data_IF_163464676638
#
_entry.id   IF_163464676638
#
_cell.length_a   1.000
_cell.length_b   1.000
_cell.length_c   1.000
_cell.angle_alpha   90.00
_cell.angle_beta   90.00
_cell.angle_gamma   90.00
#
_symmetry.space_group_name_H-M   'P 1'
#
loop_
_entity.id
_entity.type
_entity.pdbx_description
1 polymer ?
#
# COMPACT_ATOMS: atom_id res chain seq x y z
N UNK A 1 19.47 55.54 -13.08
CA UNK A 1 19.34 56.97 -12.60
C UNK A 1 18.36 56.43 -11.94
N UNK A 2 18.59 55.82 -10.55
CA UNK A 2 18.59 56.44 -9.47
C UNK A 2 17.56 57.42 -8.54
N UNK A 3 16.57 56.53 -7.88
CA UNK A 3 16.13 57.42 -6.87
C UNK A 3 16.79 57.18 -4.73
N UNK A 4 17.41 58.04 -5.05
CA UNK A 4 17.96 58.72 -3.91
C UNK A 4 17.11 58.93 -2.42
N UNK A 5 16.88 58.42 -1.64
CA UNK A 5 16.74 58.92 -0.28
C UNK A 5 16.17 57.86 0.46
N UNK A 6 16.25 57.87 1.76
CA UNK A 6 16.78 58.80 2.82
C UNK A 6 17.33 58.47 3.71
N UNK A 7 17.96 58.74 4.38
CA UNK A 7 18.86 58.28 5.93
C UNK A 7 17.75 58.50 7.02
N UNK A 8 17.92 58.07 8.40
CA UNK A 8 18.93 57.88 9.56
C UNK A 8 19.01 57.36 10.40
N UNK A 9 20.01 56.81 11.44
CA UNK A 9 20.16 55.82 11.92
C UNK A 9 20.17 55.92 13.30
N UNK A 10 19.59 54.66 14.30
CA UNK A 10 19.88 54.57 15.26
C UNK A 10 20.86 52.75 16.05
N UNK A 11 21.60 53.06 16.35
CA UNK A 11 22.10 52.70 17.94
C UNK A 11 21.58 51.29 18.13
N UNK A 12 22.46 50.15 18.31
CA UNK A 12 23.95 49.84 18.79
C UNK A 12 24.50 48.95 18.70
N UNK A 13 25.80 48.44 18.85
CA UNK A 13 27.27 47.52 18.26
C UNK A 13 27.15 46.85 19.28
N UNK A 14 27.60 45.27 18.97
CA UNK A 14 28.65 44.13 19.48
C UNK A 14 27.66 43.76 20.93
N UNK A 15 28.56 42.50 20.83
CA UNK A 15 29.61 41.93 20.69
C UNK A 15 29.46 39.83 21.22
N UNK A 16 29.60 39.06 19.97
CA UNK A 16 30.37 37.66 19.88
C UNK A 16 31.04 37.62 21.04
N UNK A 17 30.47 35.94 21.59
CA UNK A 17 31.25 35.02 21.61
C UNK A 17 31.50 34.18 23.23
N UNK A 18 31.65 33.31 23.00
CA UNK A 18 31.25 31.82 23.84
C UNK A 18 32.72 31.30 24.99
N UNK A 19 32.05 30.98 25.73
CA UNK A 19 32.90 30.50 26.64
C UNK A 19 32.76 29.25 27.63
N UNK A 20 33.09 28.33 27.84
CA UNK A 20 33.26 27.43 28.68
C UNK A 20 33.04 27.47 30.47
N UNK A 21 31.82 26.91 31.17
CA UNK A 21 31.70 26.74 32.63
C UNK A 21 31.75 25.22 33.14
N UNK A 22 32.66 24.68 33.31
CA UNK A 22 32.32 23.17 34.67
C UNK A 22 31.43 23.84 35.15
N UNK A 23 31.00 22.46 35.71
CA UNK A 23 30.37 22.00 37.10
C UNK A 23 31.10 21.17 37.66
N UNK A 24 31.39 21.36 39.09
CA UNK A 24 31.96 21.05 40.10
C UNK A 24 31.82 19.07 40.00
N UNK A 25 32.18 18.26 40.40
CA UNK A 25 32.62 16.68 41.19
C UNK A 25 32.82 16.76 42.36
N UNK A 26 32.12 16.61 43.16
CA UNK A 26 32.52 15.80 44.94
C UNK A 26 31.39 15.24 45.26
N UNK A 27 31.30 14.42 46.76
CA UNK A 27 31.43 12.95 46.33
C UNK A 27 30.08 12.32 46.89
N UNK A 28 29.96 11.22 46.85
CA UNK A 28 29.84 9.94 48.03
C UNK A 28 29.59 8.57 47.37
N UNK A 29 30.65 7.63 48.37
CA UNK A 29 30.14 6.26 48.19
C UNK A 29 29.37 5.96 49.37
N UNK A 30 28.45 4.80 49.17
CA UNK A 30 28.04 3.51 49.78
C UNK A 30 27.45 2.98 48.96
N UNK A 31 28.16 1.41 48.63
CA UNK A 31 28.25 0.25 49.36
C UNK A 31 27.34 -0.42 48.79
N UNK A 32 27.45 -1.59 48.35
CA UNK A 32 27.06 -2.72 47.62
C UNK A 32 25.37 -2.70 48.42
N UNK A 33 24.50 -3.50 47.15
CA UNK A 33 23.47 -4.52 47.09
C UNK A 33 23.22 -5.02 45.30
N UNK A 34 23.08 -6.23 46.12
CA UNK A 34 22.75 -7.04 44.04
C UNK A 34 21.20 -6.77 44.10
N UNK A 35 20.46 -6.49 43.57
CA UNK A 35 19.39 -6.71 43.34
C UNK A 35 18.84 -6.78 41.57
N UNK A 36 18.66 -7.59 41.11
CA UNK A 36 18.30 -7.90 39.74
C UNK A 36 17.23 -7.28 38.99
N UNK A 37 17.02 -7.06 37.42
CA UNK A 37 16.51 -6.45 36.95
C UNK A 37 14.85 -6.50 36.48
N UNK A 38 14.39 -5.20 36.33
CA UNK A 38 12.91 -4.93 36.17
C UNK A 38 12.32 -3.97 35.05
N UNK A 39 13.38 -4.39 33.66
CA UNK A 39 13.38 -3.10 32.66
C UNK A 39 12.35 -3.86 31.85
N UNK A 40 10.53 -3.29 31.98
CA UNK A 40 9.80 -4.00 30.96
C UNK A 40 10.18 -3.07 29.96
N UNK A 41 10.42 -4.24 28.61
CA UNK A 41 10.55 -3.31 27.23
C UNK A 41 8.88 -3.40 26.63
N UNK A 42 8.70 -2.26 26.89
CA UNK A 42 7.32 -1.53 25.81
C UNK A 42 8.11 -1.32 24.69
N UNK A 43 7.15 -2.83 24.52
CA UNK A 43 6.90 -3.48 22.71
C UNK A 43 6.05 -2.63 22.19
N UNK A 44 6.61 -2.06 20.76
CA UNK A 44 5.62 -1.11 20.34
C UNK A 44 4.39 -1.88 19.93
N UNK A 45 3.27 -1.46 20.40
CA UNK A 45 2.20 -1.43 19.76
C UNK A 45 1.72 -1.80 18.28
N UNK A 46 2.09 -3.28 17.87
CA UNK A 46 1.78 -3.59 16.57
C UNK A 46 0.35 -3.03 16.38
N UNK A 47 0.37 -2.02 15.48
CA UNK A 47 -1.14 -1.11 14.94
C UNK A 47 -1.29 -2.43 14.31
N UNK A 48 -2.89 -2.79 14.37
CA UNK A 48 -3.72 -3.60 13.93
C UNK A 48 -3.71 -3.14 12.77
N UNK A 49 -3.40 -3.37 11.37
CA UNK A 49 -3.32 -2.40 10.50
C UNK A 49 -5.03 -3.22 10.11
N UNK A 50 -5.89 -2.04 9.30
CA UNK A 50 -7.36 -3.06 9.04
C UNK A 50 -7.13 -3.94 8.32
N UNK A 51 -8.16 -4.96 8.56
CA UNK A 51 -8.23 -6.34 7.98
C UNK A 51 -8.56 -6.31 6.62
N UNK A 52 -8.22 -5.90 5.78
CA UNK A 52 -8.54 -5.31 4.49
C UNK A 52 -7.76 -6.53 3.79
N UNK A 53 -8.60 -7.00 2.66
CA UNK A 53 -8.16 -8.04 2.20
C UNK A 53 -8.18 -7.68 0.66
N UNK A 54 -6.50 -8.27 0.42
CA UNK A 54 -5.88 -7.49 -0.63
C UNK A 54 -4.96 -8.62 -1.61
N UNK A 55 -4.40 -8.18 -2.55
CA UNK A 55 -3.64 -9.65 -3.41
C UNK A 55 -2.62 -9.35 -2.89
N UNK A 56 -1.50 -10.88 -2.93
CA UNK A 56 -0.17 -10.94 -2.37
C UNK A 56 0.97 -10.09 -3.64
N UNK A 57 1.81 -10.12 -3.52
CA UNK A 57 2.83 -9.60 -4.46
C UNK A 57 3.22 -10.93 -5.54
N UNK A 58 2.53 -11.93 -5.09
CA UNK A 58 3.13 -13.43 -6.71
C UNK A 58 1.32 -13.16 -7.21
N UNK A 59 0.29 -13.11 -6.67
CA UNK A 59 -1.12 -12.68 -7.29
C UNK A 59 -1.20 -11.68 -8.55
N UNK A 60 -0.42 -10.43 -7.83
CA UNK A 60 -0.83 -9.58 -8.23
C UNK A 60 0.24 -9.09 -9.62
N UNK A 61 1.67 -10.14 -9.23
CA UNK A 61 2.32 -10.33 -10.51
C UNK A 61 1.53 -11.19 -11.50
N UNK A 62 0.69 -12.44 -11.43
CA UNK A 62 -0.19 -13.21 -11.98
C UNK A 62 -1.14 -12.05 -12.78
N UNK A 63 -1.11 -11.55 -11.96
CA UNK A 63 -3.00 -10.19 -12.63
C UNK A 63 -2.37 -9.29 -13.51
N UNK A 64 -1.10 -8.41 -13.29
CA UNK A 64 -0.73 -8.12 -14.26
C UNK A 64 0.23 -8.39 -15.62
N UNK A 65 1.06 -9.75 -15.20
CA UNK A 65 1.12 -10.42 -16.62
C UNK A 65 0.24 -10.65 -17.19
N UNK A 66 -1.04 -10.95 -17.07
CA UNK A 66 -2.06 -11.33 -18.17
C UNK A 66 -2.39 -10.02 -18.69
N UNK A 67 -2.70 -8.77 -17.69
CA UNK A 67 -2.81 -7.40 -18.39
C UNK A 67 -2.09 -6.79 -18.71
N UNK A 68 -0.26 -7.03 -18.77
CA UNK A 68 0.18 -6.62 -20.22
C UNK A 68 0.28 -7.22 -21.35
N UNK A 69 0.08 -8.79 -20.97
CA UNK A 69 -0.36 -9.60 -22.50
C UNK A 69 -1.38 -8.63 -23.03
N UNK A 70 -2.23 -8.66 -22.57
CA UNK A 70 -4.09 -7.67 -23.38
C UNK A 70 -3.74 -6.84 -23.79
N UNK A 71 -2.92 -5.92 -22.83
CA UNK A 71 -2.07 -4.04 -23.38
C UNK A 71 -1.87 -4.41 -24.74
N UNK A 72 -0.79 -5.46 -24.48
CA UNK A 72 -0.07 -5.68 -25.60
C UNK A 72 -0.75 -5.75 -27.04
N UNK A 73 -2.06 -6.66 -26.52
CA UNK A 73 -3.15 -7.05 -27.74
C UNK A 73 -3.73 -5.77 -28.46
N UNK A 74 -4.25 -4.62 -27.32
CA UNK A 74 -4.62 -3.36 -27.67
C UNK A 74 -6.56 -3.64 -27.00
N UNK A 75 -6.47 -5.08 -26.07
CA UNK A 75 -7.75 -5.19 -25.80
C UNK A 75 -8.25 -4.19 -24.45
N UNK A 76 -6.80 -3.94 -23.52
CA UNK A 76 -7.06 -3.79 -22.29
C UNK A 76 -6.40 -1.96 -22.50
N UNK A 77 -6.94 -1.11 -21.68
CA UNK A 77 -6.48 0.45 -21.36
C UNK A 77 -6.54 1.20 -20.11
N UNK A 78 -6.81 0.20 -19.25
CA UNK A 78 -7.16 0.79 -18.22
C UNK A 78 -7.87 0.13 -16.52
N UNK A 79 -7.08 0.41 -15.77
CA UNK A 79 -7.47 -0.78 -14.79
C UNK A 79 -8.03 -0.07 -12.70
N UNK A 80 -8.94 -0.51 -12.14
CA UNK A 80 -8.72 0.19 -11.08
C UNK A 80 -8.65 -1.19 -9.63
N UNK A 81 -8.14 -1.26 -8.50
CA UNK A 81 -7.85 -1.67 -8.12
C UNK A 81 -8.55 -1.30 -6.44
N UNK A 82 -9.78 -2.15 -6.26
CA UNK A 82 -10.42 -1.85 -5.23
C UNK A 82 -10.02 -3.36 -4.28
N UNK A 83 -9.83 -2.43 -2.72
CA UNK A 83 -9.67 -3.13 -1.43
C UNK A 83 -10.70 -2.85 -0.41
N UNK A 84 -11.62 -4.19 -0.32
CA UNK A 84 -12.87 -4.02 0.41
C UNK A 84 -12.47 -4.93 1.60
N UNK A 85 -12.93 -4.60 2.96
CA UNK A 85 -12.91 -5.34 4.29
C UNK A 85 -13.24 -7.00 3.95
N UNK A 86 -14.01 -7.02 3.14
CA UNK A 86 -14.14 -8.75 2.83
C UNK A 86 -14.02 -9.29 1.33
N UNK A 87 -13.38 -8.48 0.45
CA UNK A 87 -12.95 -8.76 -0.99
C UNK A 87 -12.13 -7.89 -1.78
N UNK A 88 -10.70 -8.53 -2.68
CA UNK A 88 -9.95 -7.61 -3.36
C UNK A 88 -10.82 -7.37 -4.65
N UNK A 89 -10.72 -6.44 -5.32
CA UNK A 89 -10.85 -6.67 -7.12
C UNK A 89 -10.25 -6.07 -7.52
N UNK A 90 -10.23 -6.45 -8.67
CA UNK A 90 -8.97 -6.04 -9.99
C UNK A 90 -10.03 -5.33 -11.02
N UNK A 91 -10.28 -4.69 -11.23
CA UNK A 91 -11.26 -4.31 -12.16
C UNK A 91 -10.50 -3.96 -13.49
N UNK A 92 -10.64 -4.48 -14.63
CA UNK A 92 -10.28 -3.83 -16.27
C UNK A 92 -11.04 -3.69 -16.82
N UNK A 93 -10.72 -2.51 -18.03
CA UNK A 93 -11.07 -1.78 -18.32
C UNK A 93 -10.71 -1.58 -19.98
N UNK A 94 -11.58 -1.81 -20.87
CA UNK A 94 -11.22 -1.18 -22.45
C UNK A 94 -11.40 0.02 -22.85
N UNK A 95 -11.83 1.03 -22.02
CA UNK A 95 -12.13 2.26 -22.76
C UNK A 95 -12.68 3.08 -20.97
N UNK A 96 -12.19 4.43 -20.86
CA UNK A 96 -12.28 4.97 -20.10
C UNK A 96 -13.70 4.79 -19.12
N UNK A 97 -14.71 5.06 -20.28
CA UNK A 97 -15.57 5.50 -19.50
C UNK A 97 -16.94 3.92 -20.04
N UNK A 98 -16.43 3.08 -20.12
CA UNK A 98 -17.76 1.83 -20.49
C UNK A 98 -17.14 0.88 -19.22
N UNK A 99 -18.47 -0.26 -19.54
CA UNK A 99 -18.51 -0.93 -18.22
C UNK A 99 -17.18 -1.70 -18.14
N UNK A 100 -16.75 -2.68 -16.80
CA UNK A 100 -15.50 -3.33 -16.68
C UNK A 100 -15.63 -4.36 -17.51
N UNK A 101 -14.88 -4.75 -18.01
CA UNK A 101 -14.80 -6.24 -18.88
C UNK A 101 -14.68 -7.23 -18.37
N UNK A 102 -14.26 -7.33 -17.40
CA UNK A 102 -14.01 -8.39 -16.15
C UNK A 102 -13.26 -7.67 -15.07
N UNK A 103 -13.47 -8.83 -13.89
CA UNK A 103 -13.56 -8.34 -12.49
C UNK A 103 -12.96 -9.66 -11.81
N UNK A 104 -11.62 -9.51 -11.56
CA UNK A 104 -10.89 -10.55 -10.72
C UNK A 104 -10.80 -10.24 -9.17
N UNK A 105 -11.82 -10.79 -8.35
CA UNK A 105 -12.03 -10.81 -6.91
C UNK A 105 -11.64 -12.15 -6.19
N UNK A 106 -10.71 -11.78 -5.46
CA UNK A 106 -10.94 -12.31 -4.01
C UNK A 106 -11.26 -12.26 -2.79
N UNK A 107 -12.29 -13.39 -2.40
CA UNK A 107 -12.63 -13.64 -1.14
C UNK A 107 -12.12 -14.62 -0.37
N UNK A 108 -11.19 -14.64 0.45
CA UNK A 108 -10.85 -14.85 1.61
C UNK A 108 -11.29 -16.14 2.20
N UNK A 109 -12.72 -15.30 2.49
CA UNK A 109 -13.86 -16.30 3.22
C UNK A 109 -14.20 -17.56 2.56
N UNK A 110 -14.52 -17.63 0.76
CA UNK A 110 -14.87 -18.56 0.27
C UNK A 110 -13.78 -19.27 0.31
N UNK A 111 -12.24 -19.14 0.06
CA UNK A 111 -11.27 -20.04 -0.15
C UNK A 111 -11.18 -21.30 0.69
N UNK A 112 -12.28 -21.38 2.10
CA UNK A 112 -12.33 -22.92 2.53
C UNK A 112 -13.54 -23.34 2.06
N UNK A 113 -14.31 -22.99 1.22
CA UNK A 113 -15.85 -23.50 0.62
C UNK A 113 -15.44 -24.48 -0.98
N UNK A 114 -15.37 -22.80 -2.04
CA UNK A 114 -15.28 -22.59 -3.45
C UNK A 114 -14.50 -22.40 -3.82
N UNK A 115 -13.57 -21.76 -3.22
CA UNK A 115 -12.37 -20.98 -3.83
C UNK A 115 -12.25 -19.60 -3.53
N UNK A 116 -10.74 -19.26 -3.16
CA UNK A 116 -10.70 -17.53 -3.04
C UNK A 116 -11.02 -16.83 -4.26
N UNK A 117 -11.12 -17.19 -5.51
CA UNK A 117 -10.48 -16.48 -6.71
C UNK A 117 -11.58 -16.78 -7.52
N UNK A 118 -12.24 -15.52 -8.43
CA UNK A 118 -13.32 -15.55 -9.27
C UNK A 118 -12.90 -14.55 -10.40
N UNK A 119 -13.10 -14.70 -11.12
CA UNK A 119 -13.24 -14.00 -12.58
C UNK A 119 -15.23 -13.64 -12.72
N UNK A 120 -15.61 -12.50 -12.94
CA UNK A 120 -16.59 -12.10 -13.19
C UNK A 120 -16.67 -11.30 -14.75
N UNK A 121 -17.86 -11.56 -15.50
CA UNK A 121 -17.85 -10.56 -16.90
C UNK A 121 -18.58 -9.59 -16.67
N UNK A 122 -18.49 -8.20 -17.23
CA UNK A 122 -19.37 -7.39 -17.00
C UNK A 122 -20.99 -7.29 -17.12
N UNK A 123 -21.17 -8.40 -17.55
CA UNK A 123 -22.52 -8.99 -17.54
C UNK A 123 -22.58 -9.50 -16.06
N UNK A 124 -21.92 -9.58 -14.64
CA UNK A 124 -22.26 -10.12 -13.63
C UNK A 124 -21.76 -11.44 -13.81
N UNK A 125 -21.63 -12.46 -14.54
CA UNK A 125 -21.56 -13.73 -14.71
C UNK A 125 -20.42 -14.07 -14.06
N UNK A 126 -19.90 -15.13 -13.33
CA UNK A 126 -19.27 -15.44 -13.04
C UNK A 126 -18.17 -16.56 -13.97
N UNK A 127 -17.66 -16.35 -14.26
CA UNK A 127 -16.89 -17.59 -15.89
C UNK A 127 -15.94 -18.29 -15.38
N UNK A 128 -15.05 -18.11 -14.14
CA UNK A 128 -14.43 -19.26 -13.94
C UNK A 128 -14.34 -18.75 -11.86
N UNK A 129 -13.99 -19.96 -11.07
CA UNK A 129 -13.58 -19.87 -9.86
C UNK A 129 -13.01 -21.01 -9.47
N UNK A 130 -11.76 -20.49 -8.05
CA UNK A 130 -10.94 -22.00 -8.02
C UNK A 130 -9.98 -21.11 -6.39
N UNK A 131 -9.50 -22.10 -5.93
CA UNK A 131 -8.31 -21.78 -5.26
C UNK A 131 -7.03 -21.24 -5.67
N UNK A 132 -6.97 -21.67 -7.79
CA UNK A 132 -5.59 -21.62 -7.91
C UNK A 132 -5.71 -19.73 -9.21
N UNK A 133 -5.37 -18.84 -8.40
CA UNK A 133 -5.73 -17.34 -9.66
C UNK A 133 -4.85 -17.57 -10.81
N UNK A 134 -3.65 -18.59 -10.88
CA UNK A 134 -3.64 -18.91 -12.65
C UNK A 134 -4.26 -19.33 -13.25
N UNK A 135 -4.90 -20.48 -12.67
CA UNK A 135 -5.95 -21.35 -13.64
C UNK A 135 -7.37 -20.51 -13.49
N UNK A 136 -7.79 -19.73 -12.93
CA UNK A 136 -9.05 -18.75 -12.84
C UNK A 136 -8.50 -17.61 -14.00
N UNK A 137 -7.24 -17.05 -13.96
CA UNK A 137 -7.06 -16.17 -15.04
C UNK A 137 -6.69 -16.92 -16.81
N UNK A 138 -6.70 -18.48 -16.61
CA UNK A 138 -6.65 -18.51 -17.78
C UNK A 138 -7.82 -18.25 -18.87
N UNK A 139 -9.25 -17.94 -18.00
CA UNK A 139 -10.54 -18.07 -18.82
C UNK A 139 -9.94 -16.74 -19.63
N UNK A 140 -9.65 -15.54 -19.23
CA UNK A 140 -8.91 -14.36 -20.15
C UNK A 140 -8.21 -14.11 -20.77
N UNK A 141 -7.16 -15.13 -21.16
CA UNK A 141 -5.84 -15.55 -21.88
C UNK A 141 -6.36 -16.22 -23.35
N UNK A 142 -7.72 -16.89 -23.03
CA UNK A 142 -8.15 -17.60 -24.68
C UNK A 142 -9.02 -16.67 -25.16
N UNK A 143 -8.94 -16.23 -26.31
CA UNK A 143 -10.00 -15.30 -27.14
C UNK A 143 -11.34 -16.14 -27.21
N UNK A 144 -12.65 -15.16 -26.08
CA UNK A 144 -13.30 -15.47 -25.70
C UNK A 144 -13.88 -15.69 -26.78
N UNK A 145 -14.14 -17.20 -27.66
CA UNK A 145 -15.36 -17.49 -28.13
C UNK A 145 -16.62 -17.30 -27.39
N UNK A 146 -17.44 -16.40 -27.47
CA UNK A 146 -18.56 -15.98 -26.86
C UNK A 146 -19.89 -17.64 -27.76
N UNK A 147 -20.20 -18.14 -27.00
CA UNK A 147 -21.28 -18.83 -27.88
C UNK A 147 -22.20 -18.21 -26.75
N UNK A 148 -23.28 -17.44 -27.56
CA UNK A 148 -24.41 -17.13 -27.38
C UNK A 148 -25.02 -18.32 -26.61
N UNK A 149 -25.97 -17.97 -26.06
CA UNK A 149 -27.39 -18.90 -25.41
C UNK A 149 -28.32 -18.10 -25.10
#
# INVERSE_FOLDING_TARGET
MSETETSDPSSDPFRTGGGAAVVPFTPRRKDQGPAQPHGHPIAPAASRAPNVVSFDARELREILNVYGRMVALGEWRDYALDFLKDRAVFSVFRRTSEVPLYRIEKDPQLARRQGAYSVVSASGRILKRGHDLARVLQVLDKPVRLVAQ
#
